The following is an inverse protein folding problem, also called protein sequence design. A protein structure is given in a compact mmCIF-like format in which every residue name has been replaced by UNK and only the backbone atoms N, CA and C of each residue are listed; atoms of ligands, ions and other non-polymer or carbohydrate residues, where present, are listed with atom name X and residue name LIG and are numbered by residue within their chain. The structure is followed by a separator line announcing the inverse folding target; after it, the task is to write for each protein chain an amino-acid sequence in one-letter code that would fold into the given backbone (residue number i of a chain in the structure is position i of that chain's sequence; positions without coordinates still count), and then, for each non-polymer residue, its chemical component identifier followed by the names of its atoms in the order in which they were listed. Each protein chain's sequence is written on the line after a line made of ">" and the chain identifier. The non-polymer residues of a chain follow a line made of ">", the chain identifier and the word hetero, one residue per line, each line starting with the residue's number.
data_IF_003057777693
#
_entry.id   IF_003057777693
#
_cell.length_a   1.000
_cell.length_b   1.000
_cell.length_c   1.000
_cell.angle_alpha   90.00
_cell.angle_beta   90.00
_cell.angle_gamma   90.00
#
_symmetry.space_group_name_H-M   'P 1'
#
loop_
_entity.id
_entity.type
_entity.pdbx_description
1 polymer ?
#
# COMPACT_ATOMS: atom_id res chain seq x y z
N UNK A 1 -23.66 5.90 39.62
CA UNK A 1 -23.99 5.87 38.51
C UNK A 1 -23.00 4.93 37.54
N UNK A 2 -24.08 4.17 37.22
CA UNK A 2 -23.09 2.69 36.54
C UNK A 2 -22.52 3.72 34.82
N UNK A 3 -21.30 3.19 35.00
CA UNK A 3 -20.27 4.07 33.86
C UNK A 3 -20.04 2.97 32.97
N UNK A 4 -21.11 3.62 31.35
CA UNK A 4 -21.73 2.28 30.68
C UNK A 4 -20.56 2.69 29.76
N UNK A 5 -19.96 0.78 29.78
CA UNK A 5 -18.41 0.53 28.72
C UNK A 5 -18.96 1.03 27.53
N UNK A 6 -19.96 1.24 26.52
CA UNK A 6 -19.91 1.53 25.52
C UNK A 6 -19.65 2.99 25.25
N UNK A 7 -20.07 4.18 26.18
CA UNK A 7 -20.12 5.27 26.53
C UNK A 7 -17.81 5.50 26.18
N UNK A 8 -17.18 4.92 27.26
CA UNK A 8 -15.97 5.05 27.63
C UNK A 8 -15.39 4.59 26.17
N UNK A 9 -15.90 3.14 25.92
CA UNK A 9 -15.13 2.54 24.08
C UNK A 9 -15.12 3.80 22.89
N UNK A 10 -16.85 4.26 23.03
CA UNK A 10 -17.25 5.77 21.95
C UNK A 10 -15.90 6.36 22.09
N UNK A 11 -15.85 7.10 23.05
CA UNK A 11 -15.08 8.12 23.77
C UNK A 11 -13.08 7.84 23.08
N UNK A 12 -13.00 6.48 23.79
CA UNK A 12 -11.77 5.83 23.52
C UNK A 12 -11.52 5.84 21.73
N UNK A 13 -12.59 5.79 20.72
CA UNK A 13 -11.96 5.36 19.34
C UNK A 13 -11.78 6.66 19.04
N UNK A 14 -12.88 7.62 19.64
CA UNK A 14 -13.06 9.53 18.80
C UNK A 14 -11.59 10.20 19.26
N UNK A 15 -10.68 9.73 20.40
CA UNK A 15 -9.73 9.99 20.96
C UNK A 15 -8.70 10.01 20.11
N UNK A 16 -8.41 8.35 19.88
CA UNK A 16 -7.59 7.33 19.01
C UNK A 16 -7.75 8.32 17.65
N UNK A 17 -8.82 8.38 17.16
CA UNK A 17 -8.97 9.05 15.31
C UNK A 17 -8.72 10.23 15.20
N UNK A 18 -8.37 11.23 16.55
CA UNK A 18 -7.62 12.27 16.98
C UNK A 18 -6.00 12.33 17.11
N UNK A 19 -5.57 11.19 17.32
CA UNK A 19 -4.38 11.07 17.71
C UNK A 19 -4.22 11.53 18.98
N UNK A 20 -4.93 11.60 19.98
CA UNK A 20 -4.09 12.19 21.51
C UNK A 20 -3.37 10.53 21.85
N UNK A 21 -2.86 11.34 22.59
CA UNK A 21 -2.26 10.49 23.55
C UNK A 21 -2.64 9.14 24.59
N UNK A 22 -2.61 8.11 24.81
CA UNK A 22 -2.93 7.41 25.76
C UNK A 22 -3.09 7.93 27.34
N UNK A 23 -2.33 8.72 27.99
CA UNK A 23 -1.80 9.10 29.09
C UNK A 23 -2.97 9.95 29.15
N UNK A 24 -2.75 11.10 28.33
CA UNK A 24 -3.63 12.58 28.39
C UNK A 24 -4.99 11.73 27.99
N UNK A 25 -5.63 10.72 27.44
CA UNK A 25 -7.00 9.81 27.44
C UNK A 25 -7.78 9.85 28.29
N UNK A 26 -6.32 9.02 29.32
CA UNK A 26 -6.83 8.66 31.08
C UNK A 26 -7.04 9.34 31.53
N UNK A 27 -6.78 10.57 31.50
CA UNK A 27 -7.03 11.32 32.72
C UNK A 27 -8.23 12.56 31.83
N UNK A 28 -8.10 12.40 30.68
CA UNK A 28 -9.29 13.13 29.94
C UNK A 28 -10.71 12.33 30.71
N UNK A 29 -10.23 10.92 30.80
CA UNK A 29 -11.84 10.07 31.08
C UNK A 29 -11.92 9.89 32.43
N UNK A 30 -11.00 9.90 33.25
CA UNK A 30 -11.24 9.88 34.69
C UNK A 30 -11.53 11.34 35.62
N UNK A 31 -11.24 12.32 34.74
CA UNK A 31 -12.21 13.70 35.03
C UNK A 31 -13.44 13.78 34.31
N UNK A 32 -13.84 13.39 33.71
CA UNK A 32 -15.59 13.33 33.22
C UNK A 32 -15.90 12.36 33.73
N UNK A 33 -15.69 11.09 34.03
CA UNK A 33 -16.83 9.90 34.60
C UNK A 33 -16.09 9.59 36.09
N UNK A 34 -15.01 9.94 36.37
CA UNK A 34 -15.07 9.71 37.97
C UNK A 34 -13.25 9.24 37.97
N UNK A 35 -12.46 9.66 39.44
CA UNK A 35 -11.15 9.21 39.46
C UNK A 35 -11.02 7.52 39.60
N UNK A 36 -9.74 7.29 38.83
CA UNK A 36 -9.73 5.70 38.71
C UNK A 36 -10.79 4.53 38.00
N UNK A 37 -11.49 5.94 36.58
CA UNK A 37 -12.39 5.19 35.75
C UNK A 37 -11.64 4.14 34.88
N UNK A 38 -10.81 4.75 34.46
CA UNK A 38 -9.85 3.54 33.26
C UNK A 38 -8.05 4.07 33.98
N UNK A 39 -7.08 3.38 33.58
CA UNK A 39 -5.84 3.26 33.25
C UNK A 39 -5.50 3.33 32.22
N UNK A 40 -4.14 4.10 32.06
CA UNK A 40 -3.26 4.25 30.83
C UNK A 40 -3.28 2.82 29.96
N UNK A 41 -2.73 1.59 30.87
CA UNK A 41 -2.68 0.51 30.00
C UNK A 41 -3.81 0.54 29.47
N UNK A 42 -4.99 -0.13 29.97
CA UNK A 42 -6.39 0.08 29.63
C UNK A 42 -6.86 1.03 28.15
N UNK A 43 -6.27 2.19 28.03
CA UNK A 43 -6.43 2.89 27.33
C UNK A 43 -5.76 2.67 25.86
N UNK A 44 -4.16 2.47 25.94
CA UNK A 44 -3.23 1.81 25.66
C UNK A 44 -3.89 0.36 25.04
N UNK A 45 -4.09 -0.71 25.22
CA UNK A 45 -4.76 -1.98 24.64
C UNK A 45 -5.81 -1.44 23.93
N UNK A 46 -6.84 -0.64 24.47
CA UNK A 46 -7.72 -0.53 23.12
C UNK A 46 -7.38 0.30 22.08
N UNK A 47 -6.58 1.16 22.14
CA UNK A 47 -5.62 1.70 21.13
C UNK A 47 -4.74 0.91 20.25
N UNK A 48 -4.22 -0.10 20.52
CA UNK A 48 -3.80 -1.38 20.12
C UNK A 48 -5.04 -1.53 19.30
N UNK A 49 -6.10 -2.17 19.83
CA UNK A 49 -7.50 -2.75 19.11
C UNK A 49 -7.93 -1.85 17.71
N UNK A 50 -8.11 -0.69 18.20
CA UNK A 50 -8.75 0.24 17.12
C UNK A 50 -7.24 0.18 16.22
N UNK A 51 -5.84 0.21 16.14
CA UNK A 51 -5.24 0.15 14.81
C UNK A 51 -4.98 -1.74 14.66
N UNK A 52 -5.30 -2.83 15.02
CA UNK A 52 -5.47 -4.01 14.53
C UNK A 52 -6.77 -3.66 13.38
N UNK A 53 -8.13 -3.32 13.90
CA UNK A 53 -9.26 -3.18 13.06
C UNK A 53 -8.90 -1.64 11.88
N UNK A 54 -7.43 -1.07 11.99
CA UNK A 54 -6.99 -0.57 10.32
C UNK A 54 -6.58 -1.11 9.71
N UNK A 55 -5.54 -2.15 10.19
CA UNK A 55 -5.09 -2.72 9.35
C UNK A 55 -5.35 -3.90 8.55
N UNK A 56 -6.92 -4.01 9.33
CA UNK A 56 -7.77 -5.13 9.12
C UNK A 56 -8.47 -4.73 7.41
N UNK A 57 -9.13 -3.45 7.56
CA UNK A 57 -9.76 -2.71 6.81
C UNK A 57 -8.84 -1.77 5.33
N UNK A 58 -7.53 -1.57 6.04
CA UNK A 58 -6.65 -1.28 5.11
C UNK A 58 -5.08 -2.06 5.25
N UNK A 59 -4.80 -2.69 4.39
CA UNK A 59 -3.61 -3.77 4.59
C UNK A 59 -2.25 -2.84 4.08
N UNK A 60 -2.78 -1.57 3.47
CA UNK A 60 -1.30 -0.89 3.14
C UNK A 60 -0.92 0.19 3.55
N UNK A 61 -1.94 0.14 4.91
CA UNK A 61 -1.19 1.36 5.84
C UNK A 61 0.19 1.29 6.06
N UNK A 62 0.68 2.47 6.52
CA UNK A 62 1.98 2.50 6.60
C UNK A 62 2.30 2.34 8.37
N UNK A 63 3.90 2.20 8.38
CA UNK A 63 3.70 2.10 9.85
C UNK A 63 4.12 3.06 10.64
N UNK A 64 4.17 4.09 9.42
CA UNK A 64 4.35 5.98 10.14
C UNK A 64 2.95 6.14 10.60
N UNK A 65 1.99 6.06 9.79
CA UNK A 65 0.70 6.47 9.89
C UNK A 65 -0.07 5.94 11.29
N UNK A 66 0.35 4.76 11.42
CA UNK A 66 -0.49 3.53 12.36
C UNK A 66 0.65 4.41 13.89
N UNK A 67 1.46 4.78 13.50
CA UNK A 67 2.59 5.40 14.18
C UNK A 67 2.29 7.20 15.26
N UNK A 68 2.06 7.82 14.28
CA UNK A 68 1.29 8.99 14.37
C UNK A 68 -0.07 9.12 15.40
N UNK A 69 -1.06 8.02 14.76
CA UNK A 69 -2.20 7.96 15.48
C UNK A 69 -1.82 7.64 16.80
N UNK A 70 -1.18 6.50 16.93
CA UNK A 70 -1.01 5.86 18.38
C UNK A 70 0.02 6.98 19.26
N UNK A 71 0.81 8.27 18.97
CA UNK A 71 2.13 8.98 19.35
C UNK A 71 3.07 7.90 20.10
N UNK A 72 3.18 6.61 19.33
CA UNK A 72 4.52 6.07 19.60
C UNK A 72 5.63 6.15 18.53
N UNK A 73 6.76 5.79 19.11
CA UNK A 73 8.17 5.33 17.53
C UNK A 73 7.46 4.36 16.67
N UNK A 74 7.86 4.96 15.39
CA UNK A 74 7.37 3.88 14.38
C UNK A 74 8.05 2.69 14.03
N UNK A 75 9.14 3.00 15.09
CA UNK A 75 10.02 1.41 15.40
C UNK A 75 9.40 0.12 16.38
N UNK A 76 8.21 1.11 17.30
CA UNK A 76 7.80 0.18 17.83
C UNK A 76 6.67 -0.12 17.57
N UNK A 77 5.86 0.46 16.47
CA UNK A 77 4.56 -0.50 16.13
C UNK A 77 4.95 -1.63 15.72
N UNK A 78 6.07 -2.22 14.72
CA UNK A 78 6.00 -3.33 13.99
C UNK A 78 6.48 -4.96 14.89
N UNK A 79 6.57 -4.29 16.04
CA UNK A 79 6.89 -5.26 16.78
C UNK A 79 5.68 -6.11 17.34
N UNK A 80 4.87 -5.46 18.22
CA UNK A 80 3.54 -5.73 18.55
C UNK A 80 2.56 -6.50 17.73
N UNK A 81 2.75 -5.85 16.48
CA UNK A 81 1.53 -6.31 15.51
C UNK A 81 1.95 -7.61 14.81
N UNK A 82 3.61 -8.00 14.62
CA UNK A 82 4.27 -9.18 13.96
C UNK A 82 3.90 -10.51 15.05
N UNK A 83 3.72 -10.03 16.35
CA UNK A 83 3.51 -11.37 17.44
C UNK A 83 2.06 -11.70 17.61
N UNK A 84 1.25 -11.16 17.37
CA UNK A 84 -0.26 -11.44 17.73
C UNK A 84 -0.92 -11.62 16.75
N UNK A 85 -1.03 -10.89 15.48
CA UNK A 85 -1.96 -11.19 14.32
C UNK A 85 -1.73 -10.65 12.75
N UNK A 86 -0.41 -9.82 12.79
CA UNK A 86 -0.49 -9.25 11.30
C UNK A 86 1.60 -9.10 11.36
N UNK A 87 1.56 -9.39 10.20
CA UNK A 87 3.50 -9.60 9.83
C UNK A 87 3.01 -8.55 7.86
N UNK A 88 4.02 -7.25 8.38
CA UNK A 88 4.58 -7.08 7.34
C UNK A 88 4.99 -7.76 6.03
N UNK A 89 4.43 -8.26 5.01
CA UNK A 89 5.01 -8.65 3.42
C UNK A 89 5.15 -7.77 2.54
N UNK A 90 6.42 -7.30 2.09
CA UNK A 90 6.59 -6.17 1.79
C UNK A 90 5.84 -5.00 2.21
N UNK A 91 5.03 -4.20 1.75
CA UNK A 91 4.39 -2.55 2.05
C UNK A 91 2.83 -3.18 2.50
N UNK A 92 2.40 -4.53 2.61
CA UNK A 92 1.22 -5.52 2.65
C UNK A 92 1.20 -6.14 4.44
N UNK A 93 0.14 -5.59 4.81
CA UNK A 93 0.13 -6.12 6.26
C UNK A 93 -0.95 -7.67 5.85
N UNK A 94 -0.18 -9.11 6.35
CA UNK A 94 -0.68 -10.38 5.92
C UNK A 94 -1.21 -10.60 7.47
N UNK A 95 -2.47 -11.11 7.56
CA UNK A 95 -2.82 -12.14 9.20
C UNK A 95 -1.51 -13.41 8.59
N UNK A 96 -0.89 -13.11 10.61
CA UNK A 96 0.28 -14.57 10.75
C UNK A 96 -0.36 -15.79 10.60
N UNK A 97 -1.48 -15.78 10.58
CA UNK A 97 -2.70 -17.28 10.45
C UNK A 97 -3.69 -16.64 9.55
N UNK A 98 -3.48 -17.59 8.64
CA UNK A 98 -4.62 -17.30 7.68
C UNK A 98 -5.81 -18.55 8.54
N UNK A 99 -7.04 -18.20 8.09
CA UNK A 99 -8.06 -18.77 8.35
C UNK A 99 -8.39 -19.76 7.71
N UNK A 100 -9.01 -20.78 7.93
CA UNK A 100 -9.46 -22.19 7.01
C UNK A 100 -9.99 -21.62 5.85
N UNK A 101 -11.09 -20.82 6.26
CA UNK A 101 -12.10 -19.73 4.77
C UNK A 101 -10.54 -19.01 3.87
N UNK A 102 -10.00 -18.60 4.25
CA UNK A 102 -9.08 -17.79 3.36
C UNK A 102 -8.12 -18.73 2.78
N UNK A 103 -7.89 -19.79 3.49
CA UNK A 103 -6.66 -21.04 2.74
C UNK A 103 -7.82 -21.49 1.70
N UNK A 104 -9.00 -22.08 2.14
CA UNK A 104 -9.69 -22.26 0.68
C UNK A 104 -9.95 -21.68 -0.17
N UNK A 105 -10.36 -20.23 -0.24
CA UNK A 105 -10.86 -19.36 -0.92
C UNK A 105 -8.98 -19.37 -2.09
N UNK A 106 -8.16 -19.30 -1.51
CA UNK A 106 -6.98 -19.31 -2.14
C UNK A 106 -6.39 -20.59 -2.71
N UNK A 107 -6.96 -21.51 -2.39
CA UNK A 107 -6.93 -22.72 -3.59
C UNK A 107 -7.87 -22.40 -4.63
N UNK A 108 -9.13 -22.55 -4.07
CA UNK A 108 -10.04 -22.04 -5.21
C UNK A 108 -9.64 -21.86 -6.56
N UNK A 109 -9.74 -20.08 -5.71
CA UNK A 109 -9.22 -18.96 -6.63
C UNK A 109 -7.89 -19.63 -7.60
N UNK A 110 -7.01 -20.09 -6.73
CA UNK A 110 -5.81 -20.75 -7.69
C UNK A 110 -5.92 -21.94 -8.93
N UNK A 111 -6.57 -22.58 -8.08
CA UNK A 111 -7.37 -23.30 -9.45
C UNK A 111 -8.10 -23.48 -10.44
N UNK A 112 -8.88 -21.69 -10.35
CA UNK A 112 -9.44 -21.73 -11.41
C UNK A 112 -8.85 -20.75 -12.04
N UNK A 113 -8.16 -20.52 -11.36
CA UNK A 113 -7.09 -18.58 -12.68
C UNK A 113 -6.35 -20.35 -13.23
N UNK A 114 -5.67 -21.20 -12.78
CA UNK A 114 -4.83 -22.09 -13.24
C UNK A 114 -5.15 -22.85 -14.68
N UNK A 115 -6.81 -23.31 -14.38
CA UNK A 115 -7.93 -24.11 -15.32
C UNK A 115 -8.54 -22.52 -16.39
N UNK A 116 -8.30 -21.36 -16.02
CA UNK A 116 -8.97 -20.40 -17.16
C UNK A 116 -7.10 -20.00 -17.92
N UNK A 117 -6.02 -20.53 -17.40
CA UNK A 117 -4.83 -20.11 -18.03
C UNK A 117 -4.40 -21.49 -18.68
N UNK A 118 -5.47 -22.51 -18.85
CA UNK A 118 -4.92 -23.46 -19.66
C UNK A 118 -6.11 -23.45 -20.56
N UNK A 119 -6.63 -22.73 -20.84
CA UNK A 119 -7.90 -22.42 -21.64
C UNK A 119 -7.69 -21.36 -23.02
N UNK A 120 -7.50 -20.22 -21.88
CA UNK A 120 -6.47 -19.14 -22.38
C UNK A 120 -5.36 -18.37 -21.88
N UNK A 121 -4.12 -18.54 -22.52
CA UNK A 121 -2.83 -17.87 -21.90
C UNK A 121 -2.67 -16.67 -21.10
N UNK A 122 -3.72 -16.44 -20.74
CA UNK A 122 -3.52 -14.80 -20.47
C UNK A 122 -2.13 -14.67 -19.15
N UNK A 123 -1.76 -15.60 -18.39
CA UNK A 123 -0.42 -15.35 -18.14
C UNK A 123 0.59 -14.92 -18.93
N UNK A 124 0.83 -14.74 -20.26
CA UNK A 124 1.51 -14.65 -21.35
C UNK A 124 1.46 -13.29 -21.69
N UNK A 125 -0.04 -12.85 -21.41
CA UNK A 125 -0.51 -11.31 -21.98
C UNK A 125 -0.20 -10.50 -20.80
N UNK A 126 -0.18 -10.92 -19.66
CA UNK A 126 -0.04 -10.53 -18.51
C UNK A 126 1.56 -9.98 -18.54
N UNK A 127 1.47 -8.60 -18.18
CA UNK A 127 2.87 -7.94 -18.04
C UNK A 127 3.39 -8.13 -16.34
N UNK A 128 3.87 -9.32 -16.39
CA UNK A 128 4.82 -9.46 -15.30
C UNK A 128 6.01 -8.99 -14.99
N UNK A 129 6.52 -9.17 -13.81
CA UNK A 129 7.76 -8.07 -13.62
C UNK A 129 9.25 -8.51 -14.83
N UNK A 130 8.69 -10.23 -14.94
CA UNK A 130 10.28 -10.34 -16.24
C UNK A 130 9.72 -9.84 -17.33
N UNK A 131 8.64 -9.51 -17.72
CA UNK A 131 7.87 -9.20 -19.50
C UNK A 131 7.74 -7.30 -18.91
N UNK A 132 8.05 -7.46 -17.89
CA UNK A 132 8.24 -5.48 -17.85
C UNK A 132 9.74 -5.40 -18.19
N UNK A 133 10.66 -6.28 -17.58
CA UNK A 133 12.04 -6.33 -17.78
C UNK A 133 12.97 -6.20 -18.93
N UNK A 134 12.10 -7.46 -19.62
CA UNK A 134 12.44 -7.75 -21.52
C UNK A 134 11.98 -6.41 -21.96
N UNK A 135 11.12 -5.87 -21.82
CA UNK A 135 10.48 -4.70 -22.56
C UNK A 135 11.37 -3.44 -22.09
N UNK A 136 11.95 -2.74 -20.96
CA UNK A 136 12.97 -2.29 -20.83
C UNK A 136 14.28 -2.56 -21.31
N UNK A 137 14.76 -4.24 -21.69
CA UNK A 137 15.57 -3.90 -21.99
C UNK A 137 15.46 -4.43 -23.67
N UNK A 138 14.44 -4.44 -24.31
CA UNK A 138 14.05 -4.03 -25.96
C UNK A 138 14.05 -2.35 -25.95
N UNK A 139 13.29 -1.52 -25.27
CA UNK A 139 13.32 -0.41 -24.93
C UNK A 139 14.73 0.65 -24.69
N UNK A 140 16.00 0.04 -24.45
CA UNK A 140 16.89 0.87 -23.74
C UNK A 140 17.71 1.32 -25.28
N UNK A 141 17.77 -0.11 -26.27
CA UNK A 141 18.90 0.31 -27.76
C UNK A 141 17.93 1.34 -28.79
N UNK A 142 16.83 1.22 -28.32
CA UNK A 142 15.64 2.49 -28.92
C UNK A 142 15.78 3.44 -28.42
N UNK A 143 16.09 3.80 -27.36
CA UNK A 143 16.26 5.14 -26.73
C UNK A 143 17.66 5.88 -27.11
N UNK A 144 18.78 4.83 -27.16
CA UNK A 144 20.00 5.16 -26.77
C UNK A 144 20.21 5.50 -28.98
N UNK A 145 19.49 4.76 -30.08
CA UNK A 145 19.32 5.12 -30.90
C UNK A 145 18.61 6.29 -31.07
N UNK A 146 17.43 6.89 -31.12
CA UNK A 146 16.05 7.69 -30.99
C UNK A 146 17.24 9.04 -30.30
N UNK A 147 17.45 8.61 -29.23
CA UNK A 147 17.84 10.40 -28.04
C UNK A 147 19.50 9.92 -27.63
N UNK A 148 20.21 10.47 -28.58
CA UNK A 148 21.68 9.91 -28.79
C UNK A 148 22.49 11.32 -27.41
N UNK A 149 21.60 12.05 -27.55
CA UNK A 149 21.76 13.29 -26.93
C UNK A 149 21.93 12.93 -24.92
N UNK A 150 20.92 11.82 -25.08
CA UNK A 150 20.37 11.19 -23.48
C UNK A 150 21.62 10.04 -23.41
N UNK A 151 22.53 9.75 -24.12
CA UNK A 151 23.73 8.73 -24.11
C UNK A 151 24.89 9.50 -23.43
N UNK A 152 25.07 10.58 -24.43
CA UNK A 152 26.24 11.11 -23.88
C UNK A 152 26.59 12.22 -22.44
N UNK A 153 26.27 11.40 -21.36
CA UNK A 153 26.32 11.27 -19.57
C UNK A 153 24.88 12.34 -19.20
N UNK A 154 23.97 12.44 -20.14
CA UNK A 154 22.69 13.15 -19.27
C UNK A 154 22.00 11.82 -18.33
N UNK A 155 21.79 12.07 -17.38
CA UNK A 155 20.94 11.00 -16.34
C UNK A 155 19.71 11.04 -17.07
N UNK A 156 19.06 9.78 -17.75
CA UNK A 156 17.78 9.63 -18.18
C UNK A 156 17.12 8.92 -16.60
N UNK A 157 15.99 10.30 -16.21
CA UNK A 157 15.16 10.27 -15.54
C UNK A 157 13.74 9.15 -16.03
N UNK A 158 13.67 7.86 -15.55
CA UNK A 158 12.81 7.09 -15.69
C UNK A 158 11.32 7.60 -15.17
N UNK A 159 10.23 8.11 -15.74
CA UNK A 159 9.09 7.95 -15.07
C UNK A 159 7.78 6.74 -15.29
N UNK A 160 7.26 6.61 -14.42
CA UNK A 160 6.81 4.91 -13.92
C UNK A 160 5.23 5.93 -13.55
N UNK A 161 4.20 5.48 -13.88
CA UNK A 161 3.02 5.31 -12.83
C UNK A 161 2.81 4.22 -11.75
N UNK A 162 2.48 4.92 -10.49
CA UNK A 162 2.31 3.99 -9.54
C UNK A 162 1.34 3.11 -9.39
N UNK A 163 0.82 2.34 -10.45
CA UNK A 163 0.32 1.42 -10.58
C UNK A 163 0.23 -0.33 -9.96
N UNK A 164 1.66 -0.27 -9.52
CA UNK A 164 1.67 -0.67 -8.19
C UNK A 164 2.96 -0.28 -6.83
N UNK A 165 3.10 -0.80 -6.43
CA UNK A 165 3.85 -0.25 -4.78
C UNK A 165 5.25 -0.40 -4.86
N UNK A 166 6.01 0.13 -5.71
CA UNK A 166 7.28 0.39 -5.79
C UNK A 166 7.44 -0.37 -7.57
N UNK A 167 8.87 -0.64 -7.89
CA UNK A 167 9.23 -1.18 -8.88
C UNK A 167 9.91 -2.73 -7.93
N UNK A 168 9.91 -3.37 -8.50
CA UNK A 168 10.05 -4.44 -7.82
C UNK A 168 11.67 -4.92 -8.13
N UNK A 169 12.35 -5.41 -7.18
CA UNK A 169 13.52 -5.51 -6.87
C UNK A 169 14.49 -5.73 -8.34
N UNK A 170 14.12 -6.45 -9.12
CA UNK A 170 14.71 -6.84 -9.99
C UNK A 170 14.33 -5.84 -11.31
N UNK A 171 13.50 -5.09 -11.34
CA UNK A 171 13.24 -3.87 -12.16
C UNK A 171 13.68 -2.82 -11.60
N UNK A 172 14.38 -2.52 -10.46
CA UNK A 172 14.96 -1.21 -9.76
C UNK A 172 16.61 -1.69 -10.25
N UNK A 173 16.80 -2.66 -9.94
CA UNK A 173 18.38 -3.38 -10.67
C UNK A 173 18.89 -3.64 -12.19
N UNK A 174 17.34 -3.59 -12.77
CA UNK A 174 17.94 -3.19 -14.05
C UNK A 174 17.86 -1.86 -14.79
N UNK A 175 16.91 -1.26 -13.84
CA UNK A 175 17.14 0.39 -14.38
C UNK A 175 18.27 1.14 -13.83
N UNK A 176 18.93 0.58 -12.10
CA UNK A 176 20.35 1.32 -12.13
C UNK A 176 21.51 0.10 -13.28
N UNK A 177 21.19 -1.02 -13.97
CA UNK A 177 22.54 -1.13 -14.82
C UNK A 177 22.12 -0.27 -15.56
N UNK A 178 21.14 0.02 -16.55
CA UNK A 178 21.09 1.34 -17.56
C UNK A 178 21.71 2.87 -17.17
N UNK A 179 22.02 2.63 -15.86
CA UNK A 179 22.17 4.14 -15.74
C UNK A 179 21.38 5.12 -15.12
N UNK A 180 19.90 4.52 -15.51
CA UNK A 180 18.57 5.24 -15.02
C UNK A 180 17.99 5.41 -13.93
N UNK A 181 17.61 6.82 -13.45
CA UNK A 181 17.16 7.35 -12.26
C UNK A 181 15.66 7.35 -12.56
N UNK A 182 14.99 6.23 -11.65
CA UNK A 182 13.57 6.61 -11.32
C UNK A 182 12.98 7.63 -10.56
N UNK A 183 12.07 8.32 -10.95
CA UNK A 183 11.51 9.60 -10.64
C UNK A 183 10.49 8.90 -9.65
N UNK A 184 10.61 9.54 -8.09
CA UNK A 184 9.98 9.11 -7.31
C UNK A 184 8.10 10.15 -7.55
N UNK A 185 7.41 9.40 -7.32
CA UNK A 185 5.63 9.89 -7.24
C UNK A 185 5.11 9.97 -6.69
N UNK A 186 4.44 10.72 -5.85
CA UNK A 186 2.94 10.32 -4.89
C UNK A 186 1.83 9.26 -5.57
N UNK A 187 1.55 8.37 -4.49
CA UNK A 187 0.78 7.34 -4.87
C UNK A 187 -0.35 7.93 -5.34
N UNK A 188 -1.27 7.04 -6.06
CA UNK A 188 -2.61 7.47 -6.43
C UNK A 188 -2.74 8.95 -7.38
N UNK A 189 -1.88 9.74 -8.11
CA UNK A 189 -1.88 10.89 -8.78
C UNK A 189 -1.88 11.00 -10.19
N UNK A 190 -2.57 10.36 -10.99
CA UNK A 190 -2.62 10.17 -12.54
C UNK A 190 -3.05 11.64 -13.37
N UNK A 191 -3.45 12.73 -12.64
CA UNK A 191 -3.30 14.10 -12.58
C UNK A 191 -1.59 14.60 -13.31
N UNK A 192 -1.11 13.88 -12.36
CA UNK A 192 0.58 14.18 -12.68
C UNK A 192 0.91 13.37 -13.53
N UNK A 193 0.45 12.76 -14.02
CA UNK A 193 1.11 11.53 -15.38
C UNK A 193 1.02 12.06 -16.64
N UNK A 194 2.07 12.61 -16.95
CA UNK A 194 2.18 13.41 -18.42
C UNK A 194 1.59 12.23 -19.51
N UNK A 195 1.83 11.03 -19.25
CA UNK A 195 1.07 9.71 -20.18
C UNK A 195 -0.09 9.86 -19.88
N UNK A 196 -0.91 9.84 -18.82
CA UNK A 196 -2.90 10.07 -18.53
C UNK A 196 -3.24 10.90 -19.26
N UNK A 197 -2.43 12.20 -19.13
CA UNK A 197 -3.54 13.24 -19.59
C UNK A 197 -3.08 13.76 -21.17
N UNK A 198 -1.73 13.83 -21.60
CA UNK A 198 -1.60 13.57 -22.74
C UNK A 198 -1.71 12.58 -23.45
N UNK A 199 -1.70 11.62 -23.43
CA UNK A 199 -1.14 10.66 -24.71
C UNK A 199 -2.67 9.79 -24.59
N UNK A 200 -3.38 9.50 -23.44
CA UNK A 200 -4.14 8.38 -23.38
C UNK A 200 -5.29 9.39 -23.62
N UNK A 201 -5.68 10.91 -23.09
CA UNK A 201 -6.52 10.98 -23.64
C UNK A 201 -6.58 11.24 -24.62
N UNK A 202 -5.95 12.12 -25.82
CA UNK A 202 -5.60 12.35 -26.78
C UNK A 202 -6.16 10.89 -27.20
N UNK A 203 -5.26 9.78 -27.40
CA UNK A 203 -5.79 8.30 -28.13
C UNK A 203 -7.57 8.08 -27.49
N UNK A 204 -7.88 8.48 -26.62
CA UNK A 204 -8.74 7.90 -25.68
C UNK A 204 -10.15 8.45 -27.39
N UNK A 205 -9.72 10.31 -27.47
CA UNK A 205 -10.44 10.88 -27.94
C UNK A 205 -10.20 10.46 -30.11
N UNK A 206 -9.37 10.22 -30.02
CA UNK A 206 -8.90 9.44 -31.21
C UNK A 206 -9.53 8.57 -31.86
N UNK A 207 -9.71 7.77 -30.94
CA UNK A 207 -10.61 6.19 -30.79
C UNK A 207 -11.99 6.63 -31.03
N UNK A 208 -12.38 7.24 -29.90
CA UNK A 208 -13.93 7.57 -30.14
C UNK A 208 -14.73 7.59 -31.02
N UNK A 209 -13.80 8.85 -32.20
CA UNK A 209 -14.62 9.21 -32.99
C UNK A 209 -14.46 7.93 -34.92
N UNK A 210 -13.94 6.82 -34.52
CA UNK A 210 -13.40 5.81 -35.14
C UNK A 210 -14.48 4.83 -34.42
N UNK A 211 -16.22 4.45 -34.99
CA UNK A 211 -16.84 3.50 -35.16
C UNK A 211 -15.71 1.78 -35.22
N UNK A 212 -15.75 1.63 -34.09
CA UNK A 212 -14.60 0.05 -34.92
C UNK A 212 -16.18 -0.59 -35.08
N UNK A 213 -16.04 -0.82 -36.59
CA UNK A 213 -16.60 -2.05 -37.56
C UNK A 213 -16.11 -3.06 -37.01
#
# INVERSE_FOLDING_TARGET
>A
MEVNKEKIWFFLNVFFGKGEKASQVAEIVNNVYGANTVTTSYVQSWFHRFSLEVVEVDRLVSNHSIAQRLKIDHKIVVSPFSKVEFKKKLHVWVPHQLTPKCMMDRISISEALAKRNEIDQFLKRMVTEDIYCQQLDRLKPVVDQKCPELANGSVVVFHKDNTRPYPSVVTRKNLWEFGWKVLMFPPYSPDLVLRYYYLFLTFENFLGDKKLG
#
